data_IF_657575748228
#
_entry.id   IF_657575748228
#
_cell.length_a   1.000
_cell.length_b   1.000
_cell.length_c   1.000
_cell.angle_alpha   90.00
_cell.angle_beta   90.00
_cell.angle_gamma   90.00
#
_symmetry.space_group_name_H-M   'P 1'
#
loop_
_entity.id
_entity.type
_entity.pdbx_description
1 polymer ?
#
# COMPACT_ATOMS: atom_id res chain seq x y z
N UNK A 1 -60.60 61.58 -1.03
CA UNK A 1 -59.59 61.41 -1.82
C UNK A 1 -58.52 60.49 -1.22
N UNK A 2 -58.90 58.75 -0.76
CA UNK A 2 -58.02 58.22 0.26
C UNK A 2 -57.66 57.11 -0.43
N UNK A 3 -56.19 57.78 -0.79
CA UNK A 3 -55.20 56.34 -1.39
C UNK A 3 -55.56 55.16 -0.89
N UNK A 4 -55.29 53.79 -1.56
CA UNK A 4 -54.85 52.24 -1.72
C UNK A 4 -53.32 52.01 -0.87
N UNK A 5 -53.92 51.41 -0.35
CA UNK A 5 -52.72 50.94 0.31
C UNK A 5 -52.48 49.33 0.35
N UNK A 6 -51.71 48.97 -1.00
CA UNK A 6 -51.93 47.03 -1.00
C UNK A 6 -51.16 46.59 -0.36
N UNK A 7 -51.66 45.59 0.88
CA UNK A 7 -50.96 44.99 1.68
C UNK A 7 -50.10 43.50 0.86
N UNK A 8 -48.67 43.63 0.61
CA UNK A 8 -48.09 42.81 0.35
C UNK A 8 -47.83 42.09 1.26
N UNK A 9 -47.97 40.68 1.25
CA UNK A 9 -47.86 39.09 1.83
C UNK A 9 -46.78 39.00 1.58
N UNK A 10 -45.83 39.20 2.26
CA UNK A 10 -44.54 38.65 2.74
C UNK A 10 -44.37 37.18 2.94
N UNK A 11 -44.41 35.99 2.35
CA UNK A 11 -44.50 34.73 2.72
C UNK A 11 -42.72 34.51 2.95
N UNK A 12 -42.85 34.52 3.89
CA UNK A 12 -41.55 33.44 4.46
C UNK A 12 -41.29 32.22 3.97
N UNK A 13 -40.64 32.10 3.38
CA UNK A 13 -39.84 30.48 2.75
C UNK A 13 -39.02 30.43 3.94
N UNK A 14 -39.17 29.14 5.25
CA UNK A 14 -38.31 29.26 5.75
C UNK A 14 -37.49 27.48 5.35
N UNK A 15 -36.23 28.21 4.65
CA UNK A 15 -35.25 27.15 4.24
C UNK A 15 -34.89 26.52 5.27
N UNK A 16 -35.05 25.10 5.65
CA UNK A 16 -34.46 24.21 6.77
C UNK A 16 -33.31 24.26 6.22
N UNK A 17 -31.93 24.77 6.56
CA UNK A 17 -30.80 24.02 5.93
C UNK A 17 -30.77 22.92 7.41
N UNK A 18 -30.41 21.84 6.84
CA UNK A 18 -30.07 20.65 7.49
C UNK A 18 -28.82 20.82 7.72
N UNK A 19 -28.58 20.84 8.99
CA UNK A 19 -26.93 20.40 9.25
C UNK A 19 -26.68 18.69 9.25
N UNK A 20 -26.09 18.53 7.78
CA UNK A 20 -25.66 17.29 7.71
C UNK A 20 -24.38 17.19 8.68
N UNK A 21 -24.33 15.97 9.53
CA UNK A 21 -23.35 15.95 10.29
C UNK A 21 -22.48 15.42 9.27
N UNK A 22 -20.82 15.91 9.27
CA UNK A 22 -20.12 15.43 8.90
C UNK A 22 -19.16 14.37 9.48
N UNK A 23 -19.70 12.63 9.01
CA UNK A 23 -18.76 11.66 9.78
C UNK A 23 -17.80 11.64 8.72
N UNK A 24 -16.95 12.17 9.70
CA UNK A 24 -14.99 11.86 9.78
C UNK A 24 -15.15 10.73 9.83
N UNK A 25 -14.88 10.06 9.04
CA UNK A 25 -14.26 8.73 9.15
C UNK A 25 -12.76 8.63 9.33
N UNK A 26 -12.41 8.57 10.94
CA UNK A 26 -11.96 8.20 11.03
C UNK A 26 -11.09 6.79 10.58
N UNK A 27 -10.44 6.22 9.74
CA UNK A 27 -9.85 4.89 9.52
C UNK A 27 -8.88 4.68 10.59
N UNK A 28 -9.42 3.92 11.68
CA UNK A 28 -8.43 3.30 12.72
C UNK A 28 -8.29 1.93 11.70
N UNK A 29 -7.90 1.43 10.73
CA UNK A 29 -7.15 0.74 10.68
C UNK A 29 -5.47 0.17 11.08
N UNK A 30 -5.29 -0.54 11.85
CA UNK A 30 -4.31 -1.30 11.81
C UNK A 30 -3.99 -2.06 10.20
N UNK A 31 -4.07 -1.07 8.93
CA UNK A 31 -4.77 -2.08 7.98
C UNK A 31 -3.47 -2.78 7.67
N UNK A 32 -3.81 -4.44 7.25
CA UNK A 32 -3.12 -4.94 6.30
C UNK A 32 -3.10 -4.36 5.37
N UNK A 33 -2.04 -3.91 3.99
CA UNK A 33 -1.83 -3.91 2.69
C UNK A 33 -1.52 -4.64 2.05
N UNK A 34 -2.40 -4.83 0.74
CA UNK A 34 -1.93 -5.57 -0.22
C UNK A 34 -1.94 -5.00 -1.68
N UNK A 35 -1.16 -5.83 -2.24
CA UNK A 35 -1.38 -4.68 -3.50
C UNK A 35 -0.29 -5.82 -4.62
N UNK A 36 -0.44 -5.38 -6.00
CA UNK A 36 0.21 -6.28 -6.81
C UNK A 36 0.69 -5.19 -8.41
N UNK A 37 1.92 -5.51 -9.06
CA UNK A 37 2.22 -5.03 -10.15
C UNK A 37 1.71 -5.18 -11.18
N UNK A 38 1.05 -4.33 -12.47
CA UNK A 38 0.14 -4.20 -13.39
C UNK A 38 0.35 -5.26 -13.99
N UNK A 39 1.54 -6.01 -14.42
CA UNK A 39 1.55 -7.66 -15.22
C UNK A 39 1.29 -8.30 -14.30
N UNK A 40 1.08 -8.65 -13.27
CA UNK A 40 1.17 -9.49 -12.66
C UNK A 40 2.55 -10.48 -11.74
N UNK A 41 3.74 -9.81 -11.86
CA UNK A 41 4.94 -10.45 -11.60
C UNK A 41 5.21 -10.33 -10.22
N UNK A 42 4.55 -9.39 -9.72
CA UNK A 42 5.32 -8.93 -8.13
C UNK A 42 3.72 -8.88 -7.21
N UNK A 43 4.00 -9.75 -6.20
CA UNK A 43 2.84 -9.24 -5.30
C UNK A 43 2.84 -8.75 -3.89
N UNK A 44 2.54 -8.34 -3.28
CA UNK A 44 3.12 -7.55 -1.60
C UNK A 44 2.14 -7.53 -0.92
N UNK A 45 2.46 -7.89 -0.09
CA UNK A 45 1.20 -7.41 1.10
C UNK A 45 1.98 -6.86 2.62
N UNK A 46 1.70 -6.03 3.23
CA UNK A 46 2.17 -4.70 4.50
C UNK A 46 1.53 -5.01 5.37
N UNK A 47 2.25 -4.65 6.97
CA UNK A 47 1.66 -4.37 7.93
C UNK A 47 0.37 -4.97 8.78
N UNK A 48 0.84 -6.82 8.21
CA UNK A 48 0.13 -7.54 8.70
C UNK A 48 -0.11 -7.47 10.21
N UNK A 49 -1.35 -7.09 11.10
CA UNK A 49 -1.91 -7.61 11.87
C UNK A 49 -1.22 -8.31 12.97
N UNK A 50 -0.58 -7.58 14.12
CA UNK A 50 -0.02 -8.43 15.46
C UNK A 50 1.65 -8.89 15.09
N UNK A 51 1.71 -8.11 13.80
CA UNK A 51 3.37 -7.95 13.39
C UNK A 51 3.87 -6.85 13.12
N UNK A 52 5.26 -6.72 13.70
CA UNK A 52 6.34 -5.55 13.45
C UNK A 52 5.67 -4.79 12.02
N UNK A 53 5.92 -3.47 11.49
CA UNK A 53 5.71 -2.84 10.76
C UNK A 53 6.48 -3.04 9.48
N UNK A 54 6.24 -3.48 8.61
CA UNK A 54 7.27 -4.23 7.34
C UNK A 54 6.17 -4.75 5.90
N UNK A 55 6.77 -4.78 5.07
CA UNK A 55 6.35 -4.91 3.87
C UNK A 55 6.96 -5.85 3.35
N UNK A 56 6.34 -7.13 2.50
CA UNK A 56 7.37 -8.20 2.04
C UNK A 56 6.70 -8.21 0.24
N UNK A 57 7.07 -8.69 -0.49
CA UNK A 57 7.15 -8.64 -1.36
C UNK A 57 7.55 -9.87 -2.41
N UNK A 58 6.67 -10.79 -3.49
CA UNK A 58 7.39 -11.75 -3.73
C UNK A 58 7.70 -11.70 -4.97
N UNK A 59 8.26 -12.51 -6.14
CA UNK A 59 8.31 -12.53 -7.52
C UNK A 59 9.21 -13.66 -8.07
N UNK A 60 8.51 -14.25 -8.96
CA UNK A 60 9.42 -15.33 -9.75
C UNK A 60 10.41 -14.60 -10.38
N UNK A 61 11.52 -15.33 -10.25
CA UNK A 61 13.05 -15.41 -10.51
C UNK A 61 13.30 -15.83 -12.23
N UNK A 62 14.23 -15.05 -13.05
CA UNK A 62 14.23 -15.77 -14.10
C UNK A 62 15.74 -16.28 -14.04
N UNK A 63 16.49 -16.17 -12.23
CA UNK A 63 17.95 -16.27 -12.77
C UNK A 63 18.21 -16.07 -11.19
N UNK A 64 19.32 -16.43 -10.87
CA UNK A 64 19.91 -17.12 -9.34
C UNK A 64 19.66 -15.38 -8.10
N UNK A 65 19.47 -16.38 -7.63
CA UNK A 65 19.07 -15.87 -5.83
C UNK A 65 20.08 -14.23 -6.24
N UNK A 66 20.08 -13.48 -5.41
CA UNK A 66 21.03 -12.37 -5.48
C UNK A 66 21.52 -12.47 -4.30
N UNK A 67 21.47 -13.66 -3.33
CA UNK A 67 22.10 -13.70 -1.58
C UNK A 67 21.99 -15.08 -2.37
N UNK A 68 23.46 -16.43 -1.58
CA UNK A 68 23.41 -17.59 -1.68
C UNK A 68 22.53 -18.20 -0.44
N UNK A 69 21.71 -19.02 -0.80
CA UNK A 69 20.67 -19.69 0.39
C UNK A 69 21.38 -20.23 1.83
N UNK A 70 21.06 -19.41 2.81
CA UNK A 70 21.17 -19.84 4.32
C UNK A 70 21.21 -21.39 4.05
N UNK A 71 22.28 -22.06 5.30
CA UNK A 71 21.82 -23.50 5.25
C UNK A 71 20.99 -24.01 6.29
N UNK A 72 20.66 -23.06 6.91
CA UNK A 72 19.21 -23.08 7.71
C UNK A 72 18.02 -22.63 7.62
N UNK A 73 17.99 -22.69 5.71
CA UNK A 73 16.84 -22.25 5.29
C UNK A 73 15.88 -23.58 5.17
N UNK A 74 14.93 -24.12 5.56
CA UNK A 74 14.42 -25.29 4.95
C UNK A 74 13.00 -25.13 4.39
N UNK A 75 12.50 -23.63 4.08
CA UNK A 75 11.88 -23.36 3.02
C UNK A 75 12.19 -22.68 1.67
N UNK A 76 11.21 -22.30 0.74
CA UNK A 76 11.70 -21.68 -0.27
C UNK A 76 12.49 -20.55 -0.32
N UNK A 77 13.79 -20.41 -1.39
CA UNK A 77 14.69 -19.26 -1.11
C UNK A 77 14.72 -18.47 -2.42
N UNK A 78 14.86 -17.37 -2.02
CA UNK A 78 14.97 -15.95 -3.68
C UNK A 78 14.07 -15.43 -4.01
N UNK A 79 13.02 -15.33 -3.85
CA UNK A 79 11.90 -15.04 -3.95
C UNK A 79 11.24 -13.93 -3.43
N UNK A 80 10.86 -13.80 -2.27
CA UNK A 80 10.52 -13.32 -0.92
C UNK A 80 11.34 -11.99 -0.30
N UNK A 81 10.80 -10.78 -0.20
CA UNK A 81 11.87 -9.62 0.00
C UNK A 81 10.95 -9.11 1.55
N UNK A 82 11.86 -8.39 2.39
CA UNK A 82 10.91 -8.01 3.22
C UNK A 82 11.96 -6.61 3.63
N UNK A 83 11.19 -5.82 3.93
CA UNK A 83 12.01 -4.28 4.70
C UNK A 83 10.74 -3.68 5.44
N UNK A 84 11.27 -3.51 6.85
CA UNK A 84 10.73 -3.23 7.83
C UNK A 84 10.22 -1.69 8.30
N UNK A 85 10.12 -0.67 9.12
CA UNK A 85 9.79 0.33 9.60
C UNK A 85 11.21 0.95 9.55
N UNK A 86 12.05 0.40 9.91
CA UNK A 86 13.37 0.64 9.99
C UNK A 86 14.65 -0.52 9.72
N UNK A 87 15.71 -0.69 9.43
CA UNK A 87 16.39 -1.57 9.48
C UNK A 87 16.68 -2.13 7.91
N UNK A 88 17.62 -2.68 7.92
CA UNK A 88 17.95 -3.30 6.42
C UNK A 88 16.66 -4.47 6.16
N UNK A 89 17.04 -4.21 4.49
CA UNK A 89 15.93 -4.81 3.63
C UNK A 89 16.78 -6.26 3.80
N UNK A 90 16.24 -7.15 3.74
CA UNK A 90 16.43 -8.98 3.67
C UNK A 90 15.81 -9.74 2.28
N UNK A 91 16.13 -11.04 2.19
CA UNK A 91 15.65 -12.07 1.65
C UNK A 91 15.29 -13.28 2.63
N UNK A 92 13.82 -12.93 2.64
CA UNK A 92 12.95 -14.58 3.89
C UNK A 92 12.92 -15.60 2.92
N UNK A 93 13.64 -16.38 4.04
CA UNK A 93 13.36 -18.42 3.89
C UNK A 93 11.67 -18.43 4.05
N UNK A 94 11.16 -18.49 2.97
CA UNK A 94 9.31 -18.15 3.07
C UNK A 94 8.51 -19.66 3.27
N UNK A 95 8.02 -19.90 4.07
CA UNK A 95 7.09 -20.93 4.16
C UNK A 95 5.75 -20.77 3.49
N UNK A 96 5.61 -19.30 3.34
CA UNK A 96 4.00 -19.12 2.77
C UNK A 96 4.24 -17.87 1.70
N UNK A 97 3.20 -16.85 1.36
CA UNK A 97 3.43 -16.15 0.01
C UNK A 97 2.32 -14.93 0.60
N UNK A 98 2.89 -13.76 0.63
CA UNK A 98 2.56 -12.72 1.03
C UNK A 98 1.06 -12.05 -0.44
N UNK A 99 0.99 -13.31 -1.68
CA UNK A 99 0.80 -13.05 -2.71
C UNK A 99 -1.04 -13.06 -2.18
N UNK A 100 -2.05 -11.74 -2.63
CA UNK A 100 -3.61 -11.72 -2.61
C UNK A 100 -3.72 -11.69 -3.72
N UNK A 101 -4.23 -12.20 -4.55
CA UNK A 101 -4.54 -12.55 -6.12
C UNK A 101 -5.76 -11.64 -6.22
N UNK A 102 -6.64 -11.32 -5.52
CA UNK A 102 -7.53 -10.03 -6.27
C UNK A 102 -6.97 -8.73 -5.48
N UNK A 103 -5.69 -8.48 -5.21
CA UNK A 103 -5.20 -7.30 -4.40
C UNK A 103 -5.07 -5.89 -5.38
N UNK A 104 -5.29 -4.88 -4.86
CA UNK A 104 -5.18 -3.67 -5.84
C UNK A 104 -3.89 -3.72 -6.80
N UNK A 105 -4.29 -3.37 -8.20
CA UNK A 105 -2.71 -2.67 -8.72
C UNK A 105 -2.29 -1.58 -8.26
N UNK A 106 -0.98 -1.72 -8.03
CA UNK A 106 -0.18 -0.33 -8.17
C UNK A 106 0.34 0.08 -9.75
N UNK A 107 -0.32 0.99 -10.02
CA UNK A 107 0.17 1.19 -11.40
C UNK A 107 1.41 2.14 -11.53
N UNK A 108 2.26 2.16 -12.44
CA UNK A 108 3.23 2.80 -13.24
C UNK A 108 3.06 4.01 -12.27
N UNK A 109 4.47 4.26 -11.22
CA UNK A 109 4.92 5.59 -10.84
C UNK A 109 4.20 5.67 -9.75
N UNK A 110 3.15 5.11 -9.33
CA UNK A 110 2.27 5.28 -7.62
C UNK A 110 2.90 4.84 -7.28
N UNK A 111 3.00 5.34 -6.06
CA UNK A 111 3.46 5.11 -4.60
C UNK A 111 2.53 4.48 -3.69
N UNK A 112 2.26 3.00 -3.34
CA UNK A 112 1.76 3.01 -1.76
C UNK A 112 2.60 3.05 -0.73
N UNK A 113 2.17 3.50 0.39
CA UNK A 113 2.57 3.52 1.84
C UNK A 113 2.25 3.00 2.98
N UNK A 114 2.65 2.35 3.83
CA UNK A 114 2.56 1.65 4.94
C UNK A 114 3.36 2.26 6.56
N UNK A 115 3.08 2.09 7.10
CA UNK A 115 3.95 2.21 8.41
C UNK A 115 5.26 2.13 8.46
N UNK A 116 5.87 3.28 7.99
CA UNK A 116 7.74 3.41 7.72
C UNK A 116 8.05 2.70 6.54
N UNK A 117 7.39 2.23 5.70
CA UNK A 117 7.83 1.77 4.47
C UNK A 117 7.00 2.28 3.51
N UNK A 118 7.58 2.56 2.12
CA UNK A 118 6.51 2.75 1.01
C UNK A 118 7.43 2.07 -0.46
N UNK A 119 6.81 1.88 -1.23
CA UNK A 119 6.43 0.65 -2.27
C UNK A 119 6.37 1.72 -3.76
N UNK A 120 7.23 2.31 -4.48
CA UNK A 120 7.03 2.29 -5.78
C UNK A 120 7.09 1.45 -7.26
N UNK A 121 5.73 1.50 -8.00
CA UNK A 121 6.04 0.52 -9.18
C UNK A 121 6.81 1.38 -10.20
N UNK A 122 8.14 0.88 -10.93
CA UNK A 122 7.89 1.09 -12.18
C UNK A 122 8.60 0.48 -13.51
N UNK A 123 7.85 0.16 -14.57
CA UNK A 123 8.14 -0.68 -15.47
C UNK A 123 7.26 -1.86 -15.19
N UNK A 124 8.31 -2.58 -14.79
CA UNK A 124 7.75 -4.50 -14.80
C UNK A 124 8.96 -4.50 -12.96
N UNK A 125 9.76 -3.38 -12.33
CA UNK A 125 10.00 -3.49 -11.05
C UNK A 125 9.36 -3.03 -10.25
N UNK A 126 9.50 -3.30 -9.04
CA UNK A 126 9.24 -2.77 -7.70
C UNK A 126 10.16 -1.57 -7.08
N UNK A 127 10.24 -0.71 -6.52
CA UNK A 127 11.45 -0.47 -5.27
C UNK A 127 10.65 -0.64 -3.88
N UNK A 128 10.91 -0.68 -3.07
CA UNK A 128 10.63 -0.76 -1.67
C UNK A 128 11.44 -0.32 -0.39
N UNK A 129 11.08 0.90 0.33
CA UNK A 129 12.23 1.46 1.16
C UNK A 129 11.70 2.07 2.28
N UNK A 130 12.26 1.78 3.73
CA UNK A 130 12.02 2.10 4.35
C UNK A 130 12.90 3.90 5.17
N UNK A 131 12.29 4.81 6.00
CA UNK A 131 12.68 5.95 6.62
C UNK A 131 14.35 5.66 6.30
N UNK A 132 14.74 4.76 7.08
CA UNK A 132 16.58 5.03 6.59
C UNK A 132 17.08 4.31 5.34
N UNK A 133 16.07 5.02 4.26
CA UNK A 133 16.67 4.48 2.66
C UNK A 133 17.03 3.09 2.64
N UNK A 134 16.63 2.07 3.35
CA UNK A 134 17.28 0.21 3.44
C UNK A 134 15.87 0.28 2.56
N UNK A 135 16.01 -0.80 1.65
CA UNK A 135 15.47 -1.37 1.14
C UNK A 135 15.30 -2.02 -0.39
N UNK A 136 14.68 -2.77 -1.17
CA UNK A 136 15.09 -3.36 -2.64
C UNK A 136 14.60 -3.15 -3.98
N UNK A 137 14.66 -2.92 -4.60
CA UNK A 137 14.27 -3.23 -5.92
C UNK A 137 14.07 -4.23 -7.09
N UNK A 138 13.35 -4.71 -7.15
CA UNK A 138 12.69 -6.24 -7.90
C UNK A 138 12.21 -6.36 -9.30
N UNK A 139 12.39 -7.20 -9.75
CA UNK A 139 12.05 -7.76 -11.11
C UNK A 139 12.06 -9.50 -11.37
N UNK A 140 11.53 -10.22 -11.91
CA UNK A 140 11.79 -10.97 -12.93
C UNK A 140 12.87 -11.59 -13.32
N UNK A 141 13.76 -10.20 -13.49
CA UNK A 141 15.04 -10.17 -14.39
C UNK A 141 15.67 -9.87 -13.14
N UNK A 142 16.07 -8.76 -12.32
CA UNK A 142 17.02 -8.49 -11.46
C UNK A 142 16.55 -8.17 -9.87
N UNK A 143 17.27 -8.00 -9.17
CA UNK A 143 17.25 -7.83 -7.60
C UNK A 143 18.29 -7.17 -7.13
N UNK A 144 17.79 -6.38 -6.10
CA UNK A 144 18.96 -5.38 -5.30
C UNK A 144 18.06 -5.30 -4.11
N UNK A 145 19.39 -5.29 -3.44
CA UNK A 145 19.57 -4.95 -1.69
C UNK A 145 19.76 -3.31 -2.02
N UNK A 146 20.05 -2.68 -0.33
CA UNK A 146 20.16 -1.18 -0.26
C UNK A 146 19.78 -0.71 0.70
#
# INVERSE_FOLDING_TARGET
MKKLFVFALCTFSISSFALTPQIETASNSDSFISFRTANDAIYCSGDLPGLNPQVECVTKIKGKPILPRPKDCEFEWGELFSVGATGKASLVCASDTPAVPDSPILKEGETIKGKGWQCTASGDSLTCSNKEKHGFKISQAKQKLF
#
